data_IF_029601374015
#
_entry.id   IF_029601374015
#
_cell.length_a   1.000
_cell.length_b   1.000
_cell.length_c   1.000
_cell.angle_alpha   90.00
_cell.angle_beta   90.00
_cell.angle_gamma   90.00
#
_symmetry.space_group_name_H-M   'P 1'
#
loop_
_entity.id
_entity.type
_entity.pdbx_description
1 polymer ?
#
# COMPACT_ATOMS: atom_id res chain seq x y z
N UNK A 1 82.26 24.15 -6.77
CA UNK A 1 80.46 24.67 -7.05
C UNK A 1 80.41 24.12 -8.59
N UNK A 2 79.90 22.79 -8.53
CA UNK A 2 79.37 22.92 -9.88
C UNK A 2 77.68 22.37 -9.77
N UNK A 3 77.52 23.11 -10.75
CA UNK A 3 75.94 22.75 -11.17
C UNK A 3 75.29 21.73 -11.43
N UNK A 4 74.38 21.02 -10.76
CA UNK A 4 73.80 19.84 -11.50
C UNK A 4 72.57 19.75 -11.51
N UNK A 5 72.86 19.71 -13.44
CA UNK A 5 71.54 19.98 -14.09
C UNK A 5 70.55 18.90 -13.75
N UNK A 6 69.56 19.20 -13.16
CA UNK A 6 68.69 17.61 -12.86
C UNK A 6 68.03 17.45 -14.35
N UNK A 7 68.17 16.35 -14.92
CA UNK A 7 67.13 15.61 -16.12
C UNK A 7 65.63 16.08 -15.00
N UNK A 8 64.74 16.36 -15.45
CA UNK A 8 63.03 16.05 -14.82
C UNK A 8 62.55 15.32 -16.41
N UNK A 9 62.99 13.97 -16.48
CA UNK A 9 61.94 13.12 -17.19
C UNK A 9 60.45 13.20 -16.88
N UNK A 10 59.52 14.06 -17.52
CA UNK A 10 58.04 13.59 -17.28
C UNK A 10 57.43 12.28 -17.83
N UNK A 11 57.55 11.53 -17.03
CA UNK A 11 56.50 10.08 -17.28
C UNK A 11 55.02 10.57 -17.46
N UNK A 12 54.61 10.60 -18.49
CA UNK A 12 53.28 10.16 -19.29
C UNK A 12 52.30 9.18 -18.41
N UNK A 13 51.78 9.76 -17.37
CA UNK A 13 50.70 9.07 -16.88
C UNK A 13 49.85 8.26 -17.90
N UNK A 14 50.07 7.17 -18.95
CA UNK A 14 48.94 6.98 -19.43
C UNK A 14 47.79 6.54 -19.05
N UNK A 15 47.18 7.36 -18.54
CA UNK A 15 45.56 6.95 -18.24
C UNK A 15 44.89 6.15 -18.72
N UNK A 16 44.82 5.17 -17.99
CA UNK A 16 44.24 3.72 -18.04
C UNK A 16 42.69 3.79 -18.62
N UNK A 17 42.40 3.77 -20.01
CA UNK A 17 41.50 3.81 -20.33
C UNK A 17 40.45 2.85 -19.75
N UNK A 18 39.31 3.37 -19.19
CA UNK A 18 38.21 2.03 -18.40
C UNK A 18 37.07 2.11 -19.64
N UNK A 19 37.23 1.03 -20.04
CA UNK A 19 36.16 0.53 -20.93
C UNK A 19 35.23 0.52 -20.18
N UNK A 20 34.00 0.73 -20.52
CA UNK A 20 32.77 0.25 -19.88
C UNK A 20 32.57 -1.25 -20.33
N UNK A 21 32.75 -1.51 -19.08
CA UNK A 21 32.31 -3.06 -18.88
C UNK A 21 31.20 -3.03 -18.34
N UNK A 22 30.09 -3.80 -18.96
CA UNK A 22 27.91 -4.02 -19.21
C UNK A 22 28.42 -5.61 -18.98
N UNK A 23 28.10 -5.94 -17.18
CA UNK A 23 27.40 -7.05 -16.94
C UNK A 23 26.22 -7.33 -16.98
N UNK A 24 25.97 -8.27 -17.73
CA UNK A 24 24.57 -9.20 -17.89
C UNK A 24 24.76 -9.98 -17.23
N UNK A 25 23.66 -10.24 -16.32
CA UNK A 25 23.58 -10.65 -14.74
C UNK A 25 21.96 -11.56 -15.37
N UNK A 26 21.98 -12.60 -15.42
CA UNK A 26 20.72 -13.60 -15.76
C UNK A 26 20.00 -14.59 -14.29
N UNK A 27 19.49 -14.02 -13.73
CA UNK A 27 19.00 -14.65 -12.65
C UNK A 27 18.06 -15.93 -12.83
N UNK A 28 18.62 -17.09 -12.92
CA UNK A 28 17.83 -18.33 -13.48
C UNK A 28 16.92 -18.47 -12.71
N UNK A 29 15.59 -18.74 -12.71
CA UNK A 29 14.09 -18.49 -12.64
C UNK A 29 13.99 -20.02 -12.43
N UNK A 30 14.03 -20.76 -11.12
CA UNK A 30 14.03 -21.72 -11.07
C UNK A 30 11.95 -22.08 -11.53
N UNK A 31 11.91 -23.18 -12.17
CA UNK A 31 10.12 -23.83 -12.79
C UNK A 31 9.56 -23.60 -11.67
N UNK A 32 8.21 -23.12 -11.79
CA UNK A 32 7.39 -23.60 -10.52
C UNK A 32 7.41 -24.91 -10.70
N UNK A 33 6.83 -25.91 -9.93
CA UNK A 33 6.50 -27.24 -9.72
C UNK A 33 5.00 -27.02 -9.79
N UNK A 34 4.38 -27.62 -11.20
CA UNK A 34 3.48 -27.63 -12.18
C UNK A 34 2.67 -26.30 -12.80
N UNK A 35 2.21 -26.61 -14.07
CA UNK A 35 1.66 -25.49 -14.84
C UNK A 35 0.55 -24.79 -14.24
N UNK A 36 0.89 -23.40 -13.71
CA UNK A 36 -0.16 -22.77 -13.04
C UNK A 36 -1.56 -22.61 -14.33
N UNK A 37 -2.72 -22.94 -13.88
CA UNK A 37 -3.98 -23.29 -14.44
C UNK A 37 -4.21 -21.58 -14.71
N UNK A 38 -4.29 -20.88 -15.79
CA UNK A 38 -4.67 -19.88 -16.51
C UNK A 38 -6.12 -19.76 -15.85
N UNK A 39 -5.29 -18.26 -14.78
CA UNK A 39 -6.91 -18.27 -13.65
C UNK A 39 -7.49 -17.10 -14.84
N UNK A 40 -8.76 -17.13 -14.73
CA UNK A 40 -9.70 -16.19 -15.58
C UNK A 40 -9.51 -14.74 -14.75
N UNK A 41 -9.15 -13.83 -16.10
CA UNK A 41 -8.94 -12.51 -15.83
C UNK A 41 -9.41 -12.20 -14.86
N UNK A 42 -8.46 -11.62 -13.84
CA UNK A 42 -8.91 -10.75 -12.64
C UNK A 42 -9.24 -9.70 -12.92
N UNK A 43 -10.81 -9.16 -12.93
CA UNK A 43 -11.90 -8.58 -13.24
C UNK A 43 -10.87 -7.02 -13.26
N UNK A 44 -10.79 -6.22 -14.59
CA UNK A 44 -9.37 -5.52 -14.79
C UNK A 44 -10.20 -4.25 -14.32
N UNK A 45 -11.09 -3.87 -13.93
CA UNK A 45 -11.69 -2.83 -13.64
C UNK A 45 -11.49 -2.46 -12.18
N UNK A 46 -10.87 -1.30 -11.58
CA UNK A 46 -10.06 -0.71 -10.01
C UNK A 46 -11.63 -1.08 -9.51
N UNK A 47 -11.84 -1.34 -8.28
CA UNK A 47 -13.11 -1.38 -7.32
C UNK A 47 -13.76 0.49 -7.31
N UNK A 48 -14.99 0.36 -7.35
CA UNK A 48 -15.43 1.72 -7.47
C UNK A 48 -15.78 2.41 -5.95
N UNK A 49 -15.76 1.26 -5.02
CA UNK A 49 -15.86 1.32 -3.73
C UNK A 49 -14.23 1.53 -3.00
N UNK A 50 -14.16 2.42 -2.04
CA UNK A 50 -12.76 2.77 -1.75
C UNK A 50 -12.84 3.05 -0.42
N UNK A 51 -11.82 2.34 0.44
CA UNK A 51 -11.65 2.74 1.84
C UNK A 51 -10.44 3.43 2.01
N UNK A 52 -9.61 4.60 2.02
CA UNK A 52 -8.70 5.80 2.39
C UNK A 52 -8.82 5.38 4.02
N UNK A 53 -7.15 5.06 4.55
CA UNK A 53 -6.62 5.39 5.68
C UNK A 53 -5.21 5.92 5.81
N UNK A 54 -4.94 6.40 6.90
CA UNK A 54 -3.61 6.32 7.25
C UNK A 54 -3.52 5.97 8.89
N UNK A 55 -2.31 6.04 9.34
CA UNK A 55 -1.98 6.13 11.23
C UNK A 55 -1.06 6.36 11.48
N UNK A 56 -1.42 7.20 12.41
CA UNK A 56 -0.01 8.00 13.19
C UNK A 56 0.36 7.03 14.67
N UNK A 57 1.71 7.20 14.99
CA UNK A 57 2.09 6.42 16.00
C UNK A 57 2.92 7.08 17.12
N UNK A 58 2.93 6.52 17.87
CA UNK A 58 4.28 6.47 18.96
C UNK A 58 5.93 6.66 17.71
N UNK A 59 6.52 7.67 18.44
CA UNK A 59 8.19 7.95 17.41
C UNK A 59 9.15 7.00 18.10
N UNK A 60 9.28 6.52 19.39
CA UNK A 60 9.64 4.91 19.59
C UNK A 60 9.73 4.01 18.84
N UNK A 61 10.94 3.02 18.62
CA UNK A 61 10.87 2.01 17.69
C UNK A 61 9.96 1.10 17.19
N UNK A 62 8.81 1.07 18.73
CA UNK A 62 7.88 0.27 18.74
C UNK A 62 6.95 0.55 18.05
N UNK A 63 6.82 1.62 17.51
CA UNK A 63 5.44 2.43 16.80
C UNK A 63 4.20 2.12 17.09
N UNK A 64 3.77 1.77 18.35
CA UNK A 64 2.82 1.46 18.45
C UNK A 64 1.71 2.60 17.84
N UNK A 65 0.76 2.10 17.89
CA UNK A 65 -0.52 2.94 17.10
C UNK A 65 -1.33 3.95 17.72
N UNK A 66 -1.15 4.87 17.92
CA UNK A 66 -2.28 5.93 18.52
C UNK A 66 -3.09 6.14 18.30
N UNK A 67 -3.62 6.66 17.15
CA UNK A 67 -5.05 6.38 16.50
C UNK A 67 -4.55 7.50 14.77
N UNK A 68 -5.62 7.32 13.58
CA UNK A 68 -5.32 7.76 12.76
C UNK A 68 -6.93 7.92 11.80
N UNK A 69 -7.16 8.32 10.81
CA UNK A 69 -8.09 8.65 10.09
C UNK A 69 -8.72 7.82 9.16
N UNK A 70 -9.81 7.62 8.48
CA UNK A 70 -10.13 7.22 7.28
C UNK A 70 -11.38 7.77 6.76
N UNK A 71 -11.64 7.12 5.16
CA UNK A 71 -12.63 7.59 4.72
C UNK A 71 -13.34 6.52 3.63
N UNK A 72 -14.43 6.19 3.97
CA UNK A 72 -15.22 5.13 3.06
C UNK A 72 -15.73 6.10 1.86
N UNK A 73 -15.64 5.60 0.48
CA UNK A 73 -16.91 5.96 -0.22
C UNK A 73 -16.56 6.09 -1.71
N UNK A 74 -16.91 6.07 -2.49
CA UNK A 74 -16.77 5.63 -4.01
C UNK A 74 -16.28 6.63 -5.20
N UNK A 75 -16.01 5.77 -6.34
CA UNK A 75 -15.75 6.75 -7.32
C UNK A 75 -16.94 6.96 -8.20
N UNK A 76 -17.36 8.82 -8.15
CA UNK A 76 -18.83 9.33 -8.83
C UNK A 76 -18.63 8.71 -10.64
N UNK A 77 -19.38 8.93 -11.24
CA UNK A 77 -19.26 8.35 -12.42
C UNK A 77 -18.21 9.87 -13.82
N UNK A 78 -17.68 11.05 -13.05
CA UNK A 78 -17.19 11.77 -13.51
C UNK A 78 -15.57 11.51 -12.85
N UNK A 79 -15.32 10.02 -11.88
CA UNK A 79 -14.01 9.70 -11.62
C UNK A 79 -13.75 10.72 -10.03
N UNK A 80 -14.52 11.51 -9.84
CA UNK A 80 -14.27 12.35 -8.40
C UNK A 80 -14.42 11.25 -7.32
N UNK A 81 -13.76 11.12 -6.25
CA UNK A 81 -14.26 10.34 -5.09
C UNK A 81 -14.85 11.21 -4.19
N UNK A 82 -16.15 10.34 -3.85
CA UNK A 82 -17.41 11.36 -3.25
C UNK A 82 -17.31 10.28 -1.65
N UNK A 83 -16.77 11.10 -0.40
CA UNK A 83 -16.60 10.55 0.75
C UNK A 83 -18.05 10.44 1.24
N UNK A 84 -18.62 9.20 1.94
CA UNK A 84 -19.93 8.78 2.41
C UNK A 84 -19.87 8.94 4.14
N UNK A 85 -18.92 8.60 4.32
CA UNK A 85 -18.49 8.04 6.04
C UNK A 85 -17.06 8.63 5.93
N UNK A 86 -16.88 9.68 6.86
CA UNK A 86 -15.25 9.72 7.58
C UNK A 86 -15.15 9.21 9.29
N UNK A 87 -13.96 9.26 9.80
CA UNK A 87 -14.52 8.97 11.12
C UNK A 87 -12.41 8.76 11.61
N UNK A 88 -11.86 8.65 12.54
CA UNK A 88 -11.32 8.54 13.74
C UNK A 88 -11.09 7.12 13.98
N UNK A 89 -9.67 6.57 14.06
CA UNK A 89 -9.66 5.04 14.60
C UNK A 89 -8.79 5.46 15.95
N UNK A 90 -8.85 5.23 17.09
CA UNK A 90 -7.78 4.54 18.36
C UNK A 90 -7.15 3.30 18.64
N UNK A 91 -5.85 3.79 19.00
CA UNK A 91 -5.37 2.04 19.95
C UNK A 91 -6.37 1.91 21.14
N UNK A 92 -6.26 0.08 21.09
CA UNK A 92 -7.82 0.22 22.01
C UNK A 92 -7.41 -0.01 23.31
N UNK A 93 -5.86 0.26 23.69
CA UNK A 93 -4.85 0.43 24.71
C UNK A 93 -5.07 1.82 25.09
N UNK A 94 -5.57 2.39 24.47
CA UNK A 94 -5.07 4.47 24.17
C UNK A 94 -5.74 5.27 25.97
N UNK A 95 -7.08 4.58 26.36
CA UNK A 95 -7.71 5.11 27.18
C UNK A 95 -7.19 5.27 28.38
N UNK A 96 -6.17 4.25 28.13
CA UNK A 96 -5.61 3.67 29.60
C UNK A 96 -3.95 3.83 29.53
N UNK A 97 -3.44 4.03 28.41
CA UNK A 97 -1.63 4.25 28.00
C UNK A 97 -1.70 5.68 28.07
N UNK A 98 -2.85 6.52 27.39
CA UNK A 98 -2.42 7.88 27.11
C UNK A 98 -3.98 8.89 27.21
N UNK A 99 -4.87 8.91 28.81
CA UNK A 99 -6.13 9.46 28.97
C UNK A 99 -5.80 10.41 28.16
N UNK A 100 -5.14 11.65 28.18
CA UNK A 100 -5.08 12.50 27.97
C UNK A 100 -4.47 12.81 26.13
N UNK A 101 -4.31 12.27 25.25
CA UNK A 101 -4.44 11.99 24.03
C UNK A 101 -6.26 11.52 23.41
N UNK A 102 -6.57 10.41 24.03
CA UNK A 102 -7.67 9.72 24.11
C UNK A 102 -8.93 10.74 24.51
N UNK A 103 -8.79 11.79 25.61
CA UNK A 103 -9.85 12.75 25.60
C UNK A 103 -9.49 14.10 24.67
N UNK A 104 -8.34 14.04 24.37
CA UNK A 104 -8.39 15.03 23.19
C UNK A 104 -8.81 14.73 21.68
N UNK A 105 -9.12 13.55 21.51
CA UNK A 105 -9.64 13.07 20.50
C UNK A 105 -10.95 13.03 20.55
N UNK A 106 -11.66 12.88 21.78
CA UNK A 106 -13.36 13.30 22.23
C UNK A 106 -13.69 14.11 21.94
N UNK A 107 -12.86 15.27 22.19
CA UNK A 107 -13.11 16.79 21.90
C UNK A 107 -13.15 17.00 21.17
N UNK A 108 -11.99 17.08 20.29
CA UNK A 108 -12.01 17.02 18.58
C UNK A 108 -12.97 16.38 18.05
N UNK A 109 -13.28 15.17 18.45
CA UNK A 109 -14.80 14.34 17.13
C UNK A 109 -16.06 15.19 17.77
N UNK A 110 -16.10 15.62 19.31
CA UNK A 110 -17.11 16.67 19.59
C UNK A 110 -17.28 17.83 18.93
N UNK A 111 -16.67 18.75 18.49
CA UNK A 111 -16.21 19.92 18.11
C UNK A 111 -16.44 20.26 16.70
N UNK A 112 -15.80 18.87 15.82
CA UNK A 112 -15.41 18.79 14.01
C UNK A 112 -16.94 18.07 13.81
N UNK A 113 -16.91 18.45 12.57
CA UNK A 113 -17.75 17.76 11.60
C UNK A 113 -16.77 16.76 10.95
N UNK A 114 -17.78 15.67 10.02
CA UNK A 114 -17.35 14.87 8.65
C UNK A 114 -17.31 15.95 7.77
N UNK A 115 -16.22 15.36 7.50
CA UNK A 115 -16.27 15.97 5.54
C UNK A 115 -17.03 14.71 4.89
N UNK A 116 -18.08 14.54 4.59
CA UNK A 116 -18.80 13.33 3.49
C UNK A 116 -19.73 14.42 2.97
N UNK A 117 -20.33 13.87 1.79
CA UNK A 117 -21.58 13.92 0.84
C UNK A 117 -22.39 13.36 1.38
N UNK A 118 -21.97 12.58 2.52
CA UNK A 118 -24.12 11.84 2.93
C UNK A 118 -24.10 12.44 4.10
N UNK A 119 -25.74 13.25 4.19
CA UNK A 119 -26.21 14.39 5.64
C UNK A 119 -26.75 13.44 6.45
N UNK A 120 -26.88 12.08 6.07
CA UNK A 120 -27.02 11.07 7.28
C UNK A 120 -26.16 10.81 8.34
N UNK A 121 -24.98 11.12 7.97
CA UNK A 121 -23.69 10.90 7.92
C UNK A 121 -22.92 12.16 8.61
N UNK A 122 -23.23 13.24 9.52
CA UNK A 122 -22.98 14.53 9.56
C UNK A 122 -21.79 14.46 10.40
N UNK A 123 -21.43 13.59 11.69
CA UNK A 123 -20.67 13.53 12.36
C UNK A 123 -19.27 12.66 12.49
N UNK A 124 -18.18 13.18 12.71
CA UNK A 124 -16.97 12.26 12.79
C UNK A 124 -17.37 11.22 13.66
N UNK A 125 -17.03 10.34 13.15
CA UNK A 125 -17.11 8.39 13.94
C UNK A 125 -15.59 8.17 14.96
N UNK A 126 -15.42 8.28 16.11
CA UNK A 126 -14.34 7.62 16.69
C UNK A 126 -14.61 6.48 16.92
N UNK A 127 -13.83 5.62 16.53
CA UNK A 127 -13.95 4.10 16.81
C UNK A 127 -12.58 3.37 17.39
N UNK A 128 -12.92 2.63 18.13
CA UNK A 128 -11.41 1.75 18.70
C UNK A 128 -11.41 0.94 17.42
N UNK A 129 -9.57 1.04 17.15
CA UNK A 129 -9.11 -0.01 16.51
C UNK A 129 -9.72 -1.30 16.33
N UNK A 130 -10.41 -2.04 17.38
CA UNK A 130 -11.02 -3.50 17.29
C UNK A 130 -12.45 -2.96 16.07
N UNK A 131 -13.28 -2.15 16.65
CA UNK A 131 -14.37 -1.73 15.85
C UNK A 131 -14.28 -1.48 14.40
N UNK A 132 -13.32 -0.54 14.34
CA UNK A 132 -12.63 -0.31 12.92
C UNK A 132 -12.14 -1.45 11.89
N UNK A 133 -11.16 -2.05 12.37
CA UNK A 133 -11.35 -3.31 11.93
C UNK A 133 -12.49 -4.39 11.45
N UNK A 134 -13.10 -4.91 12.54
CA UNK A 134 -13.69 -5.77 12.89
C UNK A 134 -15.59 -5.34 12.05
N UNK A 135 -15.49 -4.14 11.51
CA UNK A 135 -17.06 -3.46 11.33
C UNK A 135 -16.74 -2.77 9.89
N UNK A 136 -15.80 -1.93 10.02
CA UNK A 136 -15.66 -0.60 8.82
C UNK A 136 -14.67 -1.44 7.98
N UNK A 137 -12.98 -1.96 8.18
CA UNK A 137 -12.02 -2.53 7.12
C UNK A 137 -12.87 -3.87 6.93
N UNK A 138 -13.58 -4.64 7.80
CA UNK A 138 -14.16 -6.15 7.35
C UNK A 138 -15.24 -5.93 6.01
N UNK A 139 -16.14 -4.81 6.04
CA UNK A 139 -17.10 -4.41 5.38
C UNK A 139 -16.65 -3.92 3.85
N UNK A 140 -15.55 -3.34 4.04
CA UNK A 140 -15.41 -2.54 2.68
C UNK A 140 -14.65 -4.07 2.00
N UNK A 141 -13.71 -4.72 2.90
CA UNK A 141 -13.14 -5.96 2.64
C UNK A 141 -14.03 -6.80 1.66
N UNK A 142 -15.18 -7.04 2.55
CA UNK A 142 -16.15 -8.22 2.03
C UNK A 142 -16.94 -7.98 1.30
N UNK A 143 -17.45 -6.39 0.82
CA UNK A 143 -18.16 -5.69 -0.23
C UNK A 143 -16.92 -5.63 -1.22
N UNK A 144 -16.19 -6.11 -1.45
CA UNK A 144 -15.04 -5.85 -2.52
C UNK A 144 -14.69 -4.98 -3.08
N UNK A 145 -14.11 -3.91 -1.65
CA UNK A 145 -13.78 -2.43 -1.95
C UNK A 145 -12.08 -2.73 -2.21
N UNK A 146 -11.63 -1.43 -2.52
CA UNK A 146 -10.04 -0.96 -2.88
C UNK A 146 -9.88 -0.12 -1.43
N UNK A 147 -8.86 -0.87 -1.13
CA UNK A 147 -8.33 -0.60 0.69
C UNK A 147 -7.32 0.37 0.20
N UNK A 148 -6.97 1.74 0.43
CA UNK A 148 -5.71 2.53 0.19
C UNK A 148 -5.28 3.27 1.16
N UNK A 149 -3.66 3.12 1.12
CA UNK A 149 -3.13 3.79 2.25
C UNK A 149 -1.98 4.30 1.22
N UNK A 150 -0.67 5.52 1.45
CA UNK A 150 -0.12 6.05 0.70
C UNK A 150 1.26 5.72 2.02
N UNK A 151 1.43 4.59 1.33
CA UNK A 151 2.62 3.18 2.40
C UNK A 151 1.76 2.30 3.26
N UNK A 152 0.74 1.98 2.50
CA UNK A 152 -0.59 1.13 3.21
C UNK A 152 0.08 -0.01 4.05
N UNK A 153 1.16 -0.89 3.15
CA UNK A 153 2.17 -2.05 4.58
C UNK A 153 2.17 -1.43 5.98
N UNK A 154 2.90 -0.18 5.95
CA UNK A 154 2.75 0.65 7.57
C UNK A 154 1.64 0.40 7.95
N UNK A 155 0.40 1.08 7.45
CA UNK A 155 -0.46 1.32 8.65
C UNK A 155 -1.54 -0.15 8.97
N UNK A 156 -1.50 -1.30 8.09
CA UNK A 156 -2.04 -2.37 8.34
C UNK A 156 -0.96 -2.72 9.36
N UNK A 157 0.13 -2.77 9.37
CA UNK A 157 0.99 -3.84 10.27
C UNK A 157 0.50 -2.74 11.75
N UNK A 158 0.38 -1.50 11.71
CA UNK A 158 -0.20 -0.62 13.39
C UNK A 158 -1.33 -1.34 13.72
N UNK A 159 -2.34 -1.83 12.61
CA UNK A 159 -3.38 -2.37 12.94
C UNK A 159 -3.49 -4.08 13.54
N UNK A 160 -2.03 -4.53 13.88
CA UNK A 160 -2.40 -6.08 13.66
C UNK A 160 -2.44 -6.38 15.01
N UNK A 161 -3.09 -7.78 15.36
CA UNK A 161 -2.82 -7.99 16.53
C UNK A 161 -2.37 -9.66 16.63
N UNK A 162 -1.62 -9.82 15.71
CA UNK A 162 -0.81 -10.99 15.55
C UNK A 162 0.04 -11.25 13.92
N UNK A 163 0.82 -11.15 14.44
CA UNK A 163 2.29 -11.60 12.91
C UNK A 163 2.97 -13.12 13.19
N UNK A 164 3.23 -13.58 12.05
CA UNK A 164 3.65 -14.70 11.62
C UNK A 164 4.69 -14.93 10.58
N UNK A 165 5.23 -15.89 10.14
CA UNK A 165 5.18 -16.16 8.80
C UNK A 165 4.73 -15.65 7.47
N UNK A 166 4.66 -15.42 6.59
CA UNK A 166 3.99 -15.54 5.24
C UNK A 166 3.92 -16.43 4.41
N UNK A 167 3.15 -17.32 4.58
CA UNK A 167 2.94 -18.59 3.63
C UNK A 167 2.63 -18.62 2.39
N UNK A 168 3.09 -19.70 1.44
CA UNK A 168 2.64 -19.87 0.32
C UNK A 168 4.11 -19.46 -0.76
N UNK A 169 3.90 -19.78 -1.78
CA UNK A 169 5.28 -19.53 -3.27
C UNK A 169 5.02 -18.08 -3.40
N UNK A 170 4.62 -17.09 -3.44
CA UNK A 170 4.18 -15.78 -3.96
C UNK A 170 4.81 -14.90 -2.82
N UNK A 171 4.56 -14.94 -1.75
CA UNK A 171 5.22 -14.61 -0.38
C UNK A 171 5.89 -15.19 0.26
N UNK A 172 7.39 -16.34 -0.25
CA UNK A 172 8.09 -16.70 0.57
C UNK A 172 9.24 -15.89 1.11
N UNK A 173 9.91 -15.98 2.16
CA UNK A 173 10.16 -14.93 2.97
C UNK A 173 9.73 -14.03 3.22
N UNK A 174 8.28 -13.57 3.41
CA UNK A 174 7.75 -12.48 3.27
C UNK A 174 6.82 -12.77 4.94
N UNK A 175 6.15 -11.61 5.62
CA UNK A 175 5.21 -11.76 7.16
C UNK A 175 4.27 -12.07 6.53
N UNK A 176 3.12 -12.02 7.39
CA UNK A 176 1.27 -11.87 7.50
C UNK A 176 1.25 -11.36 8.66
N UNK A 177 -0.04 -10.86 8.61
CA UNK A 177 -0.46 -9.97 9.88
C UNK A 177 -1.37 -10.65 10.02
N UNK A 178 -2.64 -11.13 11.31
CA UNK A 178 -4.37 -10.31 11.22
C UNK A 178 -4.29 -9.88 12.25
N UNK A 179 -5.18 -8.89 11.68
CA UNK A 179 -5.82 -7.84 12.25
C UNK A 179 -7.74 -7.87 12.88
N UNK A 180 -8.31 -8.91 12.19
CA UNK A 180 -9.69 -9.52 12.70
C UNK A 180 -9.61 -10.06 14.12
N UNK A 181 -10.64 -9.71 15.35
CA UNK A 181 -10.35 -10.71 16.36
C UNK A 181 -11.96 -10.84 16.20
N UNK A 182 -12.57 -11.65 17.38
CA UNK A 182 -13.95 -12.11 17.92
C UNK A 182 -13.73 -12.51 19.27
N UNK A 183 -14.86 -12.01 20.02
CA UNK A 183 -15.15 -12.08 21.69
C UNK A 183 -15.41 -13.63 21.76
N UNK A 184 -14.55 -14.27 22.20
CA UNK A 184 -14.91 -15.91 22.70
C UNK A 184 -15.76 -15.79 24.13
N UNK A 185 -16.94 -16.03 23.66
CA UNK A 185 -17.93 -16.27 25.30
C UNK A 185 -17.19 -17.53 26.05
N UNK A 186 -16.61 -18.24 25.79
CA UNK A 186 -16.02 -19.42 26.92
C UNK A 186 -14.92 -18.97 27.51
N UNK A 187 -14.12 -18.19 27.25
CA UNK A 187 -12.98 -17.40 27.56
C UNK A 187 -12.90 -16.21 28.16
N UNK A 188 -14.46 -15.48 27.64
CA UNK A 188 -14.56 -13.91 28.12
C UNK A 188 -13.02 -13.00 27.84
N UNK A 189 -12.94 -13.77 26.86
CA UNK A 189 -11.32 -12.40 25.84
C UNK A 189 -11.86 -12.66 24.43
N UNK A 190 -11.02 -11.29 24.56
CA UNK A 190 -10.80 -11.52 22.70
C UNK A 190 -9.70 -12.47 21.80
N UNK A 191 -10.02 -12.99 21.08
CA UNK A 191 -9.33 -14.19 20.52
C UNK A 191 -8.95 -13.66 18.63
N UNK A 192 -7.64 -13.41 18.23
CA UNK A 192 -7.48 -13.82 16.93
C UNK A 192 -8.56 -14.20 15.66
N UNK A 193 -9.12 -13.73 14.73
CA UNK A 193 -10.53 -14.50 14.42
C UNK A 193 -10.04 -15.18 13.25
N UNK A 194 -9.61 -16.66 12.91
CA UNK A 194 -9.34 -17.55 12.09
C UNK A 194 -10.25 -17.72 10.22
N UNK A 195 -11.34 -17.02 10.83
CA UNK A 195 -12.16 -17.49 9.53
C UNK A 195 -12.14 -15.96 8.51
N UNK A 196 -11.50 -14.97 9.30
CA UNK A 196 -10.86 -13.56 8.55
C UNK A 196 -9.54 -14.19 7.51
N UNK A 197 -9.25 -13.15 6.74
CA UNK A 197 -7.81 -13.31 5.95
C UNK A 197 -6.95 -12.70 6.86
N UNK A 198 -5.77 -13.24 6.27
CA UNK A 198 -4.62 -12.22 7.08
C UNK A 198 -3.83 -11.58 5.79
N UNK A 199 -3.19 -10.74 6.32
CA UNK A 199 -2.61 -9.71 4.82
C UNK A 199 -0.86 -10.17 4.98
N UNK A 200 -0.99 -10.44 4.40
CA UNK A 200 0.62 -11.22 3.33
C UNK A 200 1.48 -9.53 2.46
N UNK A 201 2.63 -9.73 3.26
CA UNK A 201 3.63 -8.75 2.59
C UNK A 201 5.06 -9.26 2.32
N UNK A 202 5.33 -9.07 1.28
CA UNK A 202 6.82 -9.55 1.31
C UNK A 202 7.59 -7.84 0.58
N UNK A 203 8.61 -7.58 1.70
CA UNK A 203 9.49 -6.33 1.24
C UNK A 203 10.22 -7.08 0.00
N UNK A 204 10.44 -6.59 -1.45
CA UNK A 204 11.42 -6.57 -2.47
C UNK A 204 12.88 -5.13 -2.37
N UNK A 205 12.03 -4.03 -1.98
CA UNK A 205 13.10 -2.69 -1.47
C UNK A 205 12.14 -1.96 -0.56
N UNK A 206 12.53 -0.75 -0.55
CA UNK A 206 12.10 0.04 0.40
C UNK A 206 11.18 0.83 -0.34
N UNK A 207 10.83 0.76 -1.57
CA UNK A 207 9.92 1.22 -2.36
C UNK A 207 8.74 -0.18 -2.64
N UNK A 208 8.60 -1.15 -2.89
CA UNK A 208 7.94 -2.35 -3.41
C UNK A 208 7.93 -3.40 -1.96
N UNK A 209 6.28 -3.38 -2.10
CA UNK A 209 5.92 -4.36 -1.23
C UNK A 209 4.77 -4.67 -1.76
N UNK A 210 4.64 -6.11 -2.16
CA UNK A 210 3.69 -6.47 -2.69
C UNK A 210 2.56 -7.63 -1.60
N UNK A 211 1.93 -6.60 -1.89
CA UNK A 211 0.46 -7.73 -0.75
C UNK A 211 -0.46 -8.48 -1.24
N UNK A 212 -1.47 -8.89 -0.04
CA UNK A 212 -2.26 -9.89 -0.77
C UNK A 212 -3.01 -10.36 0.62
N UNK A 213 -3.84 -11.04 -0.07
CA UNK A 213 -4.92 -11.39 1.52
C UNK A 213 -4.88 -13.01 1.46
N UNK A 214 -5.08 -13.79 2.53
CA UNK A 214 -4.84 -14.99 2.20
C UNK A 214 -6.93 -15.05 1.95
N UNK A 215 -7.02 -16.67 1.89
CA UNK A 215 -8.35 -16.88 1.37
C UNK A 215 -9.17 -16.85 2.97
N UNK A 216 -9.91 -16.56 2.72
CA UNK A 216 -11.48 -16.15 3.72
C UNK A 216 -11.86 -17.58 4.28
N UNK A 217 -11.75 -17.98 5.62
CA UNK A 217 -12.08 -19.66 5.92
C UNK A 217 -13.77 -19.34 6.57
N UNK A 218 -14.91 -20.96 6.37
CA UNK A 218 -15.92 -20.65 6.73
C UNK A 218 -17.28 -20.53 5.80
N UNK A 219 -18.51 -20.88 5.96
CA UNK A 219 -19.30 -20.97 5.02
C UNK A 219 -19.89 -19.35 4.40
N UNK A 220 -20.09 -19.23 2.84
CA UNK A 220 -20.98 -17.91 2.67
C UNK A 220 -22.46 -18.01 3.26
N UNK A 221 -23.30 -17.02 3.16
CA UNK A 221 -24.61 -16.39 2.96
C UNK A 221 -25.11 -16.92 1.40
N UNK A 222 -25.86 -17.50 1.44
CA UNK A 222 -26.60 -17.89 0.09
C UNK A 222 -26.66 -16.87 -0.98
N UNK A 223 -26.87 -15.75 -0.80
CA UNK A 223 -27.32 -14.11 -1.08
C UNK A 223 -25.74 -14.02 -1.87
N UNK A 224 -24.64 -14.25 -1.26
CA UNK A 224 -23.57 -13.74 -1.56
C UNK A 224 -22.61 -14.79 -2.04
N UNK A 225 -23.49 -16.17 -2.37
CA UNK A 225 -22.05 -16.44 -2.80
C UNK A 225 -22.44 -17.38 -4.67
N UNK A 226 -22.91 -15.88 -4.81
CA UNK A 226 -22.94 -15.38 -6.24
C UNK A 226 -21.70 -14.62 -6.95
N UNK A 227 -20.74 -14.35 -6.19
CA UNK A 227 -19.42 -13.85 -6.83
C UNK A 227 -18.49 -14.63 -6.14
N UNK A 228 -17.63 -15.56 -6.60
CA UNK A 228 -17.00 -16.60 -6.31
C UNK A 228 -15.52 -15.95 -5.93
N UNK A 229 -15.25 -14.96 -6.32
CA UNK A 229 -14.24 -14.12 -6.03
C UNK A 229 -13.71 -12.57 -6.34
N UNK A 230 -13.79 -11.70 -5.21
CA UNK A 230 -13.12 -11.67 -4.41
C UNK A 230 -12.92 -11.23 -3.19
N UNK A 231 -11.83 -11.03 -2.24
CA UNK A 231 -12.14 -10.01 -1.12
C UNK A 231 -11.50 -8.31 -1.78
N UNK A 232 -12.10 -7.53 -1.35
CA UNK A 232 -11.20 -5.93 -1.49
C UNK A 232 -9.88 -6.48 -1.43
N UNK A 233 -9.71 -5.05 -2.58
CA UNK A 233 -7.94 -5.41 -3.18
C UNK A 233 -7.10 -4.58 -1.95
N UNK A 234 -6.32 -4.51 -2.60
CA UNK A 234 -4.97 -3.66 -1.48
C UNK A 234 -4.47 -2.95 -2.45
N UNK A 235 -4.27 -1.55 -2.59
CA UNK A 235 -3.32 -0.92 -2.98
C UNK A 235 -2.29 0.30 -2.18
N UNK A 236 -1.19 0.19 -2.14
CA UNK A 236 -0.20 1.06 -2.55
C UNK A 236 -0.15 1.79 -3.30
N UNK A 237 -0.62 3.40 -2.49
CA UNK A 237 -0.59 4.67 -3.50
C UNK A 237 0.74 5.10 -3.94
N UNK A 238 1.70 5.05 -2.55
CA UNK A 238 2.92 5.09 -2.93
C UNK A 238 3.49 4.23 -3.90
N UNK A 239 3.49 3.04 -4.37
CA UNK A 239 4.27 2.07 -5.36
C UNK A 239 3.21 2.21 -6.78
N UNK A 240 1.76 3.03 -6.53
CA UNK A 240 1.28 3.01 -7.90
C UNK A 240 1.81 4.62 -8.39
N UNK A 241 2.32 5.53 -7.70
CA UNK A 241 2.75 6.87 -7.90
C UNK A 241 4.33 6.67 -8.45
N UNK A 242 4.98 5.84 -7.70
CA UNK A 242 6.32 5.52 -8.12
C UNK A 242 6.30 4.64 -9.45
N UNK A 243 5.19 3.89 -9.91
CA UNK A 243 5.18 3.35 -11.23
C UNK A 243 4.98 4.07 -12.23
N UNK A 244 4.13 5.03 -11.99
CA UNK A 244 3.29 6.09 -13.30
C UNK A 244 4.45 7.02 -13.40
N UNK A 245 5.31 7.73 -12.21
CA UNK A 245 6.79 8.87 -12.23
C UNK A 245 8.33 8.41 -12.19
N UNK A 246 8.09 7.28 -11.95
CA UNK A 246 9.42 6.74 -11.91
C UNK A 246 10.21 7.64 -10.83
N UNK A 247 10.03 8.56 -10.07
CA UNK A 247 10.34 9.13 -8.78
C UNK A 247 9.58 8.72 -7.61
N UNK A 248 10.49 8.93 -6.48
CA UNK A 248 10.36 9.12 -5.44
C UNK A 248 9.26 10.14 -5.05
N UNK A 249 7.81 9.86 -4.26
CA UNK A 249 7.08 11.01 -3.65
C UNK A 249 7.01 10.89 -2.45
N UNK A 250 6.68 11.92 -1.66
CA UNK A 250 5.96 11.91 0.04
C UNK A 250 5.11 12.24 -0.54
N UNK A 251 3.73 12.26 0.12
CA UNK A 251 2.18 12.49 -0.79
C UNK A 251 1.81 13.73 -0.74
N UNK A 252 2.50 14.84 0.00
CA UNK A 252 2.81 16.36 -0.86
C UNK A 252 3.04 16.71 -2.32
N UNK A 253 4.40 15.65 -2.57
CA UNK A 253 5.02 15.85 -3.77
C UNK A 253 4.58 15.24 -4.85
N UNK A 254 3.95 13.91 -4.34
CA UNK A 254 2.92 13.65 -5.52
C UNK A 254 1.84 13.94 -5.47
N UNK A 255 1.05 14.42 -4.49
CA UNK A 255 -0.21 15.54 -5.25
C UNK A 255 0.56 16.85 -5.82
N UNK A 256 1.48 17.21 -5.91
CA UNK A 256 1.61 18.25 -6.79
C UNK A 256 2.14 17.76 -8.14
N UNK A 257 2.78 16.61 -8.35
CA UNK A 257 3.05 15.80 -9.90
C UNK A 257 1.42 15.57 -10.20
N UNK A 258 0.23 14.98 -9.63
CA UNK A 258 -0.39 15.00 -10.29
C UNK A 258 -1.13 16.26 -10.78
N UNK A 259 -1.00 17.38 -10.18
CA UNK A 259 -1.50 19.13 -10.30
C UNK A 259 -2.50 19.06 -9.28
N UNK A 260 -2.63 18.36 -7.98
CA UNK A 260 -3.11 19.13 -6.88
C UNK A 260 -2.66 19.88 -5.89
N UNK A 261 -3.35 20.28 -5.06
CA UNK A 261 -3.35 21.55 -4.54
C UNK A 261 -3.23 20.67 -2.93
N UNK A 262 -1.60 20.82 -2.35
CA UNK A 262 -1.04 20.57 -1.09
C UNK A 262 -0.80 21.19 -0.51
N UNK A 263 -2.02 21.41 0.98
CA UNK A 263 -1.97 22.70 1.85
C UNK A 263 -0.61 22.08 2.45
N UNK A 264 0.06 22.65 2.79
CA UNK A 264 1.56 22.62 3.51
C UNK A 264 0.82 22.57 5.17
N UNK A 265 0.61 21.33 6.19
CA UNK A 265 0.43 21.24 7.57
C UNK A 265 1.80 20.97 8.13
N UNK A 266 2.08 21.62 8.38
CA UNK A 266 3.32 21.74 9.61
C UNK A 266 3.17 21.31 10.80
N UNK A 267 3.79 20.31 11.01
CA UNK A 267 3.25 19.68 12.78
C UNK A 267 5.17 19.66 13.20
N UNK A 268 4.56 20.28 14.61
CA UNK A 268 5.99 20.72 15.16
C UNK A 268 6.32 19.45 16.02
N UNK A 269 5.44 18.60 16.02
CA UNK A 269 6.24 17.19 16.91
C UNK A 269 5.08 16.03 16.44
N UNK A 270 5.43 14.94 16.63
CA UNK A 270 4.59 13.41 15.82
C UNK A 270 4.99 12.82 17.40
N UNK A 271 3.91 11.73 17.69
CA UNK A 271 3.67 10.93 18.85
C UNK A 271 2.99 11.41 19.26
N UNK A 272 2.51 12.66 19.44
CA UNK A 272 1.61 12.94 20.81
C UNK A 272 0.54 13.50 20.10
N UNK A 273 -0.95 12.84 20.72
CA UNK A 273 -1.97 14.04 19.86
C UNK A 273 -2.64 15.11 20.61
N UNK A 274 -2.53 15.60 19.60
CA UNK A 274 -3.25 17.50 19.45
C UNK A 274 -4.15 17.44 18.66
N UNK A 275 -5.01 18.60 18.30
CA UNK A 275 -5.73 18.98 17.35
C UNK A 275 -5.11 19.28 16.03
N UNK A 276 -4.17 20.02 16.14
CA UNK A 276 -3.63 19.74 14.99
C UNK A 276 -2.85 18.76 14.37
N UNK A 277 -2.40 17.77 14.78
CA UNK A 277 -1.96 16.55 14.25
C UNK A 277 -3.48 15.86 13.70
N UNK A 278 -4.62 15.99 14.58
CA UNK A 278 -5.81 14.80 13.89
C UNK A 278 -5.88 15.64 12.79
N UNK A 279 -6.06 17.51 12.99
CA UNK A 279 -6.00 17.90 11.26
C UNK A 279 -4.87 17.43 10.36
N UNK A 280 -3.85 17.31 10.87
CA UNK A 280 -2.60 16.82 9.68
C UNK A 280 -3.10 15.33 9.23
N UNK A 281 -3.82 14.57 9.92
CA UNK A 281 -3.80 12.88 9.60
C UNK A 281 -5.18 13.20 9.07
N UNK A 282 -6.22 14.09 9.48
CA UNK A 282 -6.96 13.53 8.25
C UNK A 282 -7.21 14.35 6.73
N UNK A 283 -6.46 15.16 6.94
CA UNK A 283 -5.68 16.01 5.64
C UNK A 283 -5.58 14.75 4.92
N UNK A 284 -3.98 14.12 5.37
CA UNK A 284 -3.56 13.53 4.73
C UNK A 284 -4.20 12.12 4.22
N UNK A 285 -5.37 11.61 4.92
CA UNK A 285 -6.20 10.68 4.43
C UNK A 285 -6.75 11.47 3.25
N UNK A 286 -7.73 13.11 3.20
CA UNK A 286 -8.15 13.08 2.12
C UNK A 286 -7.55 13.71 0.79
N UNK A 287 -5.94 13.92 0.91
CA UNK A 287 -5.19 13.98 0.07
C UNK A 287 -5.02 12.72 -0.30
N UNK A 288 -4.32 11.63 0.46
CA UNK A 288 -4.61 10.53 -0.56
C UNK A 288 -5.49 10.19 -1.06
N UNK A 289 -7.12 10.35 -1.06
CA UNK A 289 -8.03 10.00 -1.81
C UNK A 289 -8.31 10.86 -2.99
N UNK A 290 -7.25 12.11 -3.21
CA UNK A 290 -7.57 12.90 -3.99
C UNK A 290 -6.55 12.34 -4.89
N UNK A 291 -5.18 12.19 -4.62
CA UNK A 291 -4.23 11.35 -5.86
C UNK A 291 -4.55 10.49 -5.63
N UNK A 292 -5.19 9.52 -4.98
CA UNK A 292 -6.13 8.03 -6.10
C UNK A 292 -6.47 8.32 -7.29
N UNK A 293 -7.49 8.87 -7.01
CA UNK A 293 -8.01 9.58 -8.38
C UNK A 293 -7.71 9.85 -8.78
N UNK A 294 -6.98 10.82 -8.93
CA UNK A 294 -5.68 11.49 -10.03
C UNK A 294 -4.38 10.53 -10.73
N UNK A 295 -4.12 9.91 -9.91
CA UNK A 295 -3.17 8.58 -10.02
C UNK A 295 -4.46 7.76 -11.62
N UNK A 296 -5.54 6.97 -10.75
CA UNK A 296 -6.38 6.23 -11.95
C UNK A 296 -6.46 6.60 -12.91
N UNK A 297 -6.83 7.88 -12.70
CA UNK A 297 -6.95 8.61 -14.22
C UNK A 297 -6.04 8.73 -15.24
N UNK A 298 -5.03 8.97 -14.62
CA UNK A 298 -3.56 8.65 -15.47
C UNK A 298 -3.56 7.06 -16.20
N UNK A 299 -3.29 6.15 -15.28
CA UNK A 299 -3.77 4.41 -15.04
C UNK A 299 -4.85 4.26 -16.26
N UNK A 300 -5.62 4.66 -16.17
CA UNK A 300 -7.02 4.34 -17.30
C UNK A 300 -6.79 4.79 -18.61
N UNK A 301 -5.64 5.75 -18.79
CA UNK A 301 -4.86 6.15 -19.98
C UNK A 301 -4.26 5.02 -20.67
N UNK A 302 -3.50 4.12 -20.07
CA UNK A 302 -2.60 3.43 -20.64
C UNK A 302 -3.61 1.98 -20.96
N UNK A 303 -3.49 1.34 -22.43
CA UNK A 303 -4.21 0.58 -23.09
C UNK A 303 -3.83 -1.35 -21.96
N UNK A 304 -3.80 -1.14 -21.14
CA UNK A 304 -2.64 -2.24 -20.06
C UNK A 304 -3.97 -2.92 -19.72
N UNK A 305 -4.15 -4.22 -19.90
CA UNK A 305 -4.99 -5.35 -19.22
C UNK A 305 -4.54 -5.35 -17.94
N UNK A 306 -4.15 -4.93 -17.26
CA UNK A 306 -3.80 -4.85 -15.63
C UNK A 306 -4.56 -3.82 -14.94
N UNK A 307 -4.42 -4.16 -13.61
CA UNK A 307 -4.85 -3.81 -12.36
C UNK A 307 -3.54 -3.15 -11.68
N UNK A 308 -4.32 -1.43 -11.41
CA UNK A 308 -3.67 -0.57 -10.83
C UNK A 308 -2.77 -0.96 -9.62
N UNK A 309 -3.67 -1.96 -8.72
CA UNK A 309 -2.51 -2.24 -7.66
C UNK A 309 -1.84 -3.24 -7.75
N UNK A 310 -2.02 -4.07 -9.03
CA UNK A 310 -0.92 -5.01 -9.23
C UNK A 310 0.16 -4.33 -9.63
N UNK A 311 0.13 -3.32 -10.20
CA UNK A 311 2.13 -2.44 -10.31
C UNK A 311 2.34 -1.58 -9.53
N UNK A 312 3.87 -1.60 -9.42
CA UNK A 312 4.50 -1.24 -8.48
C UNK A 312 5.99 -0.85 -8.85
N UNK A 313 6.52 -0.60 -9.72
CA UNK A 313 7.30 0.18 -10.42
C UNK A 313 7.61 0.31 -12.06
N UNK A 314 7.97 1.34 -12.51
CA UNK A 314 8.17 1.27 -14.12
C UNK A 314 8.06 0.51 -15.14
N UNK A 315 9.14 -0.57 -14.49
CA UNK A 315 9.41 -1.74 -15.62
C UNK A 315 7.92 -2.50 -15.09
N UNK A 316 7.03 -3.10 -14.50
CA UNK A 316 5.83 -3.34 -14.66
C UNK A 316 5.05 -3.33 -15.68
N UNK A 317 5.11 -1.79 -15.69
CA UNK A 317 4.48 -0.75 -16.83
C UNK A 317 4.76 -1.08 -18.11
N UNK A 318 6.24 -1.18 -18.27
CA UNK A 318 6.83 -1.39 -19.57
C UNK A 318 6.61 -3.00 -19.64
N UNK A 319 6.54 -3.79 -19.26
CA UNK A 319 6.25 -5.56 -19.36
C UNK A 319 4.74 -4.98 -20.06
N UNK A 320 3.90 -4.42 -19.18
CA UNK A 320 3.01 -4.44 -19.60
C UNK A 320 2.37 -4.38 -21.23
N UNK A 321 3.19 -2.76 -21.58
CA UNK A 321 3.18 -2.62 -22.77
C UNK A 321 4.14 -3.37 -23.68
N UNK A 322 4.56 -4.42 -23.60
CA UNK A 322 5.30 -5.03 -24.38
C UNK A 322 4.34 -6.55 -24.52
N UNK A 323 3.89 -6.72 -23.36
CA UNK A 323 2.74 -7.65 -23.78
C UNK A 323 1.58 -7.15 -24.75
N UNK A 324 1.02 -6.48 -24.56
CA UNK A 324 -0.22 -5.23 -25.15
C UNK A 324 0.16 -4.89 -26.74
N UNK A 325 1.85 -5.01 -27.33
CA UNK A 325 2.26 -4.75 -28.16
C UNK A 325 2.72 -6.76 -29.02
N UNK A 326 2.54 -7.72 -27.95
CA UNK A 326 2.47 -9.28 -28.32
C UNK A 326 3.84 -9.14 -28.40
N UNK A 327 4.86 -8.77 -28.16
CA UNK A 327 5.98 -9.29 -27.96
C UNK A 327 6.18 -10.19 -27.02
N UNK A 328 6.31 -11.19 -27.90
CA UNK A 328 7.46 -12.48 -26.50
C UNK A 328 7.91 -12.37 -25.57
N UNK A 329 7.52 -12.80 -24.78
CA UNK A 329 9.23 -12.18 -23.60
C UNK A 329 9.89 -13.59 -23.98
N UNK A 330 11.39 -13.18 -24.19
CA UNK A 330 12.80 -14.21 -24.68
C UNK A 330 12.69 -15.36 -23.66
N UNK A 331 12.14 -15.34 -22.55
CA UNK A 331 12.10 -16.60 -22.15
C UNK A 331 11.12 -17.78 -22.54
N UNK A 332 10.24 -17.49 -23.15
CA UNK A 332 9.09 -17.64 -24.04
C UNK A 332 10.14 -18.38 -25.45
N UNK A 333 10.46 -17.48 -25.97
CA UNK A 333 10.91 -17.27 -27.53
C UNK A 333 12.03 -17.84 -27.76
N UNK A 334 13.10 -18.24 -26.36
CA UNK A 334 13.76 -18.86 -26.65
C UNK A 334 13.81 -20.32 -25.78
N UNK A 335 12.81 -21.03 -25.42
CA UNK A 335 12.80 -21.65 -24.69
C UNK A 335 13.15 -23.33 -24.90
N UNK A 336 13.72 -23.77 -26.50
CA UNK A 336 13.93 -24.35 -27.00
C UNK A 336 15.40 -24.64 -27.36
N UNK A 337 16.12 -23.16 -27.08
CA UNK A 337 17.18 -22.80 -27.57
C UNK A 337 18.53 -23.42 -26.34
N UNK A 338 19.52 -24.06 -26.53
CA UNK A 338 20.38 -24.90 -25.23
C UNK A 338 20.59 -23.47 -24.69
N UNK A 339 20.59 -23.44 -23.29
CA UNK A 339 21.43 -22.31 -22.41
C UNK A 339 22.58 -21.96 -22.85
N UNK A 340 23.39 -22.48 -23.14
CA UNK A 340 25.11 -22.28 -23.80
C UNK A 340 25.18 -21.08 -24.71
N UNK A 341 23.83 -21.35 -25.31
CA UNK A 341 23.99 -20.30 -26.74
C UNK A 341 22.97 -18.90 -26.47
N UNK A 342 22.22 -19.06 -25.27
CA UNK A 342 21.23 -18.07 -24.42
C UNK A 342 22.76 -16.69 -24.23
N UNK A 343 23.82 -17.53 -23.63
CA UNK A 343 24.59 -16.23 -22.42
C UNK A 343 24.06 -15.92 -21.60
#
# INVERSE_FOLDING_TARGET
>A
MMSLTTVSLAEEESAAETLPVAYRAYLQRVPPRSSARTKAPLALACPNDILVLDTETTTDPTQRLLFGSWRYGHRNAAGAFVCLEEGLMYADDLPERDAAGFQCLKDYVASHRADTANPRRPELLLLTRREFVNERLWKALDGGALVVGFNLPFDLTRLAVYCGAAKGPTFRGGFAVQLFEYFDRRTATWQPNGFRPWFRFKALDSKRAPMGLTRRRGPRSAERAQSPEALGRLLDLKALVFALTDRNHSLETAAKAFGLEARKLAIAQHGRITPEYIDYNRHDVALTAGVLVAALAEWERHPLALAPDKVMSPAGLAKGYLRALGVTPPAVKFANVPQELIG
#
